data_IF_758490665108
#
_entry.id   IF_758490665108
#
_cell.length_a   1.000
_cell.length_b   1.000
_cell.length_c   1.000
_cell.angle_alpha   90.00
_cell.angle_beta   90.00
_cell.angle_gamma   90.00
#
_symmetry.space_group_name_H-M   'P 1'
#
loop_
_entity.id
_entity.type
_entity.pdbx_description
1 polymer ?
#
# COMPACT_ATOMS: atom_id res chain seq x y z
N UNK A 1 2.21 3.79 -12.49
CA UNK A 1 1.72 3.05 -11.67
C UNK A 1 3.18 2.88 -10.03
N UNK A 2 2.54 3.39 -9.49
CA UNK A 2 3.55 3.30 -8.00
C UNK A 2 3.81 1.96 -7.75
N UNK A 3 3.59 0.66 -8.29
CA UNK A 3 3.90 -0.66 -8.17
C UNK A 3 5.70 -0.37 -8.86
N UNK A 4 5.13 0.15 -10.08
CA UNK A 4 6.34 0.28 -10.52
C UNK A 4 7.68 0.71 -10.53
N UNK A 5 7.28 1.45 -8.98
CA UNK A 5 8.57 1.95 -8.52
C UNK A 5 8.71 1.23 -7.16
N UNK A 6 8.45 0.05 -7.30
CA UNK A 6 9.05 -1.02 -5.98
C UNK A 6 10.45 -1.45 -7.03
N UNK A 7 11.57 -2.30 -6.26
CA UNK A 7 12.39 -3.00 -7.09
C UNK A 7 11.82 -4.44 -7.37
N UNK A 8 12.42 -5.18 -7.95
CA UNK A 8 11.78 -6.74 -8.43
C UNK A 8 11.85 -7.69 -6.84
N UNK A 9 12.98 -7.18 -6.30
CA UNK A 9 13.00 -7.45 -4.69
C UNK A 9 12.31 -7.66 -3.34
N UNK A 10 11.35 -6.59 -3.94
CA UNK A 10 10.56 -6.02 -2.92
C UNK A 10 9.35 -7.61 -2.35
N UNK A 11 9.79 -7.58 -0.93
CA UNK A 11 9.21 -8.17 -0.51
C UNK A 11 8.02 -8.58 -0.04
N UNK A 12 6.46 -8.75 -0.62
CA UNK A 12 5.33 -8.19 0.13
C UNK A 12 4.69 -8.91 1.36
N UNK A 13 4.86 -7.72 2.31
CA UNK A 13 4.48 -8.40 3.95
C UNK A 13 3.13 -8.01 4.44
N UNK A 14 2.50 -8.77 5.38
CA UNK A 14 1.12 -7.81 5.11
C UNK A 14 0.43 -7.32 4.81
N UNK A 15 -0.91 -8.34 4.78
CA UNK A 15 -2.11 -7.65 4.11
C UNK A 15 -3.47 -7.75 4.97
N UNK A 16 -3.67 -6.31 5.07
CA UNK A 16 -5.24 -6.26 5.29
C UNK A 16 -6.21 -5.99 4.20
N UNK A 17 -7.65 -5.89 4.36
CA UNK A 17 -8.03 -5.39 3.42
C UNK A 17 -9.75 -4.63 3.93
N UNK A 18 -9.87 -3.65 3.24
CA UNK A 18 -11.48 -3.38 3.68
C UNK A 18 -12.37 -3.11 2.65
N UNK A 19 -13.89 -3.18 2.86
CA UNK A 19 -14.40 -2.81 1.50
C UNK A 19 -15.14 -1.36 1.54
N UNK A 20 -15.45 -0.99 0.65
CA UNK A 20 -16.31 -0.10 0.67
C UNK A 20 -17.18 0.35 -0.81
N UNK A 21 -18.44 0.02 -0.27
CA UNK A 21 -19.53 0.00 -1.88
C UNK A 21 -18.56 -0.76 -2.73
N UNK A 22 -18.52 -0.97 -4.27
CA UNK A 22 -17.72 -1.37 -5.22
C UNK A 22 -16.11 -2.14 -4.81
N UNK A 23 -15.90 -0.95 -4.05
CA UNK A 23 -14.47 -0.82 -3.70
C UNK A 23 -14.09 -1.86 -2.78
N UNK A 24 -13.07 -2.53 -2.95
CA UNK A 24 -11.62 -3.41 -2.16
C UNK A 24 -10.66 -2.58 -1.89
N UNK A 25 -10.20 -2.28 -0.47
CA UNK A 25 -8.91 -1.94 -0.53
C UNK A 25 -8.44 -2.47 0.08
N UNK A 26 -6.84 -2.76 -0.29
CA UNK A 26 -5.50 -3.54 0.43
C UNK A 26 -4.19 -2.41 0.90
N UNK A 27 -4.58 -2.26 2.15
CA UNK A 27 -3.08 -1.91 3.17
C UNK A 27 -2.23 -2.89 2.78
N UNK A 28 -0.99 -2.31 1.89
CA UNK A 28 0.29 -3.28 2.24
C UNK A 28 1.58 -2.87 2.30
N UNK A 29 2.04 -3.60 3.21
CA UNK A 29 3.64 -3.84 3.38
C UNK A 29 5.14 -4.08 2.69
N UNK A 30 5.34 -3.52 2.30
CA UNK A 30 6.43 -3.94 1.74
C UNK A 30 8.37 -3.75 1.97
N UNK A 31 8.58 -4.78 2.31
CA UNK A 31 10.21 -4.69 2.72
C UNK A 31 10.82 -4.66 1.44
N UNK A 32 11.56 -3.55 1.24
CA UNK A 32 12.37 -3.24 0.39
C UNK A 32 13.87 -3.34 0.66
N UNK A 33 15.07 -3.76 0.30
CA UNK A 33 16.81 -3.40 0.13
C UNK A 33 17.14 -2.41 0.28
N UNK A 34 17.79 -1.79 1.48
CA UNK A 34 17.94 -0.77 1.59
C UNK A 34 19.59 -0.76 0.86
N UNK A 35 20.28 -0.08 -0.07
CA UNK A 35 21.11 -0.45 -0.60
C UNK A 35 21.85 -0.07 0.40
N UNK A 36 23.28 -1.35 0.08
CA UNK A 36 24.79 -0.93 0.60
C UNK A 36 25.48 -0.96 1.98
N UNK A 37 24.73 -1.82 2.71
CA UNK A 37 24.44 -2.07 4.25
C UNK A 37 24.16 -3.88 4.77
N UNK A 38 23.30 -3.54 4.01
CA UNK A 38 22.14 -4.93 4.18
C UNK A 38 20.93 -4.71 4.97
N UNK A 39 20.48 -3.48 5.05
CA UNK A 39 19.11 -2.61 5.89
C UNK A 39 18.33 -3.18 4.91
N UNK A 40 17.20 -3.18 5.38
CA UNK A 40 15.38 -3.04 4.72
C UNK A 40 14.86 -1.47 5.36
N UNK A 41 14.22 -1.67 4.34
CA UNK A 41 13.21 -0.16 4.78
C UNK A 41 11.88 -0.98 3.86
N UNK A 42 10.48 -0.73 5.22
CA UNK A 42 9.25 -0.84 5.09
C UNK A 42 8.68 0.29 4.09
N UNK A 43 7.93 -0.32 3.36
CA UNK A 43 7.29 0.65 2.63
C UNK A 43 5.71 0.10 2.56
N UNK A 44 5.14 0.71 2.51
CA UNK A 44 3.15 1.05 2.95
C UNK A 44 2.62 1.64 1.29
N UNK A 45 1.66 0.83 0.69
CA UNK A 45 1.01 1.02 -0.30
C UNK A 45 -0.60 1.10 -0.29
N UNK A 46 -1.54 1.75 -0.76
CA UNK A 46 -2.57 1.20 -0.80
C UNK A 46 -3.16 1.05 -2.36
N UNK A 47 -3.23 -0.74 -2.65
CA UNK A 47 -3.70 -1.19 -3.72
C UNK A 47 -5.90 -0.48 -3.31
N UNK A 48 -5.80 -0.72 -4.57
CA UNK A 48 -7.80 -0.90 -4.80
C UNK A 48 -8.46 -1.37 -5.95
N UNK A 49 -9.16 -2.04 -6.11
CA UNK A 49 -9.65 -2.79 -6.96
C UNK A 49 -11.24 -2.54 -6.97
N UNK A 50 -11.61 -2.18 -7.90
CA UNK A 50 -13.08 -1.36 -8.55
C UNK A 50 -14.11 -2.88 -9.12
N UNK A 51 -14.93 -3.84 -8.32
CA UNK A 51 -15.96 -4.64 -8.26
C UNK A 51 -16.54 -4.41 -9.41
N UNK A 52 -16.99 -3.25 -10.11
CA UNK A 52 -17.75 -3.35 -11.14
C UNK A 52 -16.95 -3.09 -12.08
N UNK A 53 -15.98 -2.70 -12.62
CA UNK A 53 -15.02 -1.86 -13.49
C UNK A 53 -15.04 -3.38 -14.97
N UNK A 54 -15.59 -3.25 -16.06
CA UNK A 54 -15.86 -3.86 -17.20
C UNK A 54 -14.53 -4.29 -17.61
N UNK A 55 -14.57 -5.77 -17.54
CA UNK A 55 -13.35 -6.27 -18.20
C UNK A 55 -12.98 -5.72 -19.55
N UNK A 56 -11.59 -5.52 -19.97
CA UNK A 56 -11.31 -4.77 -21.26
C UNK A 56 -11.47 -3.45 -21.56
N UNK A 57 -12.39 -2.65 -20.40
CA UNK A 57 -12.47 -1.07 -20.62
C UNK A 57 -11.97 0.08 -19.74
N UNK A 58 -11.89 -0.82 -18.73
CA UNK A 58 -10.78 -0.21 -17.92
C UNK A 58 -10.27 -0.95 -16.61
N UNK A 59 -9.03 -0.52 -16.27
CA UNK A 59 -7.91 -1.71 -15.67
C UNK A 59 -9.07 -1.32 -14.17
N UNK A 60 -9.04 -2.50 -13.34
CA UNK A 60 -10.01 -2.53 -12.11
C UNK A 60 -8.88 -2.29 -11.20
N UNK A 61 -7.55 -2.78 -11.11
CA UNK A 61 -6.52 -1.63 -10.16
C UNK A 61 -5.60 -0.90 -10.11
N UNK A 62 -5.89 -0.08 -9.17
CA UNK A 62 -5.34 1.33 -8.93
C UNK A 62 -4.31 1.08 -7.58
N UNK A 63 -3.29 1.59 -7.70
CA UNK A 63 -2.31 1.43 -6.28
C UNK A 63 -1.60 3.36 -6.14
N UNK A 64 -1.91 3.57 -5.02
CA UNK A 64 -1.72 5.29 -4.45
C UNK A 64 -0.94 4.98 -3.08
N UNK A 65 0.18 5.99 -2.31
CA UNK A 65 0.39 6.27 -1.05
C UNK A 65 -0.46 6.32 -0.33
N UNK A 66 -0.45 5.89 0.98
CA UNK A 66 -1.40 5.81 1.88
C UNK A 66 -1.35 7.44 2.55
N UNK A 67 -2.12 8.40 2.81
CA UNK A 67 -1.96 9.57 3.17
C UNK A 67 -1.69 8.91 4.79
N UNK A 68 -0.77 9.71 5.38
CA UNK A 68 -0.62 10.25 6.52
C UNK A 68 -0.61 11.46 7.37
N UNK A 69 -1.11 11.97 8.48
CA UNK A 69 -1.75 13.57 9.02
C UNK A 69 0.24 14.10 9.05
N UNK A 70 -0.07 14.89 8.85
CA UNK A 70 1.36 15.17 8.55
C UNK A 70 2.58 15.18 9.98
N UNK A 71 1.92 15.34 10.98
CA UNK A 71 2.49 15.27 12.62
C UNK A 71 2.60 14.13 12.66
N UNK A 72 4.45 13.79 12.62
CA UNK A 72 5.41 12.93 12.71
C UNK A 72 5.36 11.68 11.42
N UNK A 73 5.27 11.92 10.63
CA UNK A 73 6.05 11.65 8.97
C UNK A 73 7.19 12.09 8.99
N UNK A 74 7.50 13.52 9.03
CA UNK A 74 8.92 14.30 8.62
C UNK A 74 10.00 13.81 9.58
N UNK A 75 9.54 13.52 11.03
CA UNK A 75 10.52 12.95 11.88
C UNK A 75 11.04 11.53 11.64
N UNK A 76 10.22 10.66 10.95
CA UNK A 76 10.20 9.38 10.83
C UNK A 76 9.92 8.98 12.13
N UNK A 77 8.93 9.24 12.99
CA UNK A 77 8.53 8.48 14.03
C UNK A 77 7.34 7.79 13.67
N UNK A 78 6.57 8.08 12.92
CA UNK A 78 5.39 6.84 12.77
C UNK A 78 5.64 6.19 11.90
N UNK A 79 5.54 4.90 11.74
CA UNK A 79 5.46 3.54 10.54
C UNK A 79 4.04 3.07 10.70
N UNK A 80 3.49 2.65 9.37
CA UNK A 80 2.24 2.02 9.22
C UNK A 80 2.82 0.68 9.08
N UNK A 81 2.02 0.35 10.25
CA UNK A 81 1.43 -1.47 10.25
C UNK A 81 0.48 -2.10 9.87
N UNK A 82 0.72 -2.31 8.58
CA UNK A 82 -0.15 -2.87 8.07
C UNK A 82 -1.17 -4.04 7.99
N UNK A 83 -0.94 -4.35 9.30
CA UNK A 83 -1.52 -5.95 10.12
C UNK A 83 -3.24 -4.99 10.67
N UNK A 84 -3.68 -4.31 10.55
CA UNK A 84 -5.39 -4.03 10.75
C UNK A 84 -5.68 -2.71 9.67
N UNK A 85 -6.99 -2.70 9.22
CA UNK A 85 -7.95 -1.58 8.87
C UNK A 85 -9.12 -1.84 9.48
N UNK A 86 -9.22 0.07 9.74
CA UNK A 86 -10.61 0.24 10.00
C UNK A 86 -11.40 1.13 9.16
N UNK A 87 -12.60 0.93 9.08
CA UNK A 87 -13.37 1.86 8.28
C UNK A 87 -14.21 2.49 9.13
N UNK A 88 -14.53 3.67 9.08
CA UNK A 88 -15.48 5.06 9.24
C UNK A 88 -16.16 5.15 8.25
N UNK A 89 -17.99 4.59 8.69
CA UNK A 89 -18.47 4.65 7.36
C UNK A 89 -19.63 6.17 8.01
#
# INVERSE_FOLDING_TARGET
>A
PLLAALPPSAQRRYHTMAVVGNQLYFLAGYQVAAGGDGGFRTVSLVHSFDTSANPGLMPPWRSFQPTMDQDGVEDGSKELFSQCCSVQL
#
